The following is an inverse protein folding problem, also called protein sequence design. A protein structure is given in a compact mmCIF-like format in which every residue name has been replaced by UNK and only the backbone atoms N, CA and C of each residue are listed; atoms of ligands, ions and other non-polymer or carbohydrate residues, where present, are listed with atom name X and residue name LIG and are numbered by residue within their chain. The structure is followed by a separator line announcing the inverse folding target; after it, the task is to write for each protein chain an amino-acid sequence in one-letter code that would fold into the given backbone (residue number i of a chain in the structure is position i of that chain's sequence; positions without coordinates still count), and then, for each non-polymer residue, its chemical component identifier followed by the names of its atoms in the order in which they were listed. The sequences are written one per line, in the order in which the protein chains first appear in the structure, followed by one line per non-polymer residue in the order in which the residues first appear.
data_IF_122982704090
#
_entry.id   IF_122982704090
#
_cell.length_a   1.000
_cell.length_b   1.000
_cell.length_c   1.000
_cell.angle_alpha   90.00
_cell.angle_beta   90.00
_cell.angle_gamma   90.00
#
_symmetry.space_group_name_H-M   'P 1'
#
loop_
_entity.id
_entity.type
_entity.pdbx_description
1 polymer ?
#
# COMPACT_ATOMS: atom_id res chain seq x y z
N UNK A 1 -8.09 14.06 -15.04
CA UNK A 1 -9.16 13.67 -14.29
C UNK A 1 -8.73 13.76 -12.75
N UNK A 2 -9.24 13.52 -11.88
CA UNK A 2 -8.58 13.44 -9.94
C UNK A 2 -8.12 12.26 -9.43
N UNK A 3 -8.71 10.92 -10.59
CA UNK A 3 -8.20 9.53 -10.24
C UNK A 3 -6.59 9.69 -10.76
N UNK A 4 -5.80 10.67 -11.76
CA UNK A 4 -4.64 10.32 -12.73
C UNK A 4 -3.81 11.02 -11.31
N UNK A 5 -4.16 12.14 -11.16
CA UNK A 5 -3.43 13.08 -10.30
C UNK A 5 -3.50 12.15 -8.75
N UNK A 6 -4.02 11.60 -8.47
CA UNK A 6 -4.37 10.53 -6.98
C UNK A 6 -3.27 9.48 -7.51
N UNK A 7 -3.33 8.95 -8.56
CA UNK A 7 -2.13 7.58 -8.61
C UNK A 7 -1.09 8.17 -8.88
N UNK A 8 -0.66 9.51 -9.29
CA UNK A 8 0.47 10.34 -9.49
C UNK A 8 1.30 10.72 -7.75
N UNK A 9 0.62 11.23 -7.09
CA UNK A 9 0.69 11.33 -5.91
C UNK A 9 1.39 10.20 -4.56
N UNK A 10 0.49 8.96 -5.36
CA UNK A 10 0.85 7.53 -4.52
C UNK A 10 1.96 6.98 -4.78
N UNK A 11 2.55 7.24 -6.43
CA UNK A 11 3.75 6.99 -7.14
C UNK A 11 4.86 7.78 -6.38
N UNK A 12 4.62 8.86 -6.44
CA UNK A 12 5.73 9.72 -5.52
C UNK A 12 5.86 9.71 -3.96
N UNK A 13 4.76 9.25 -3.51
CA UNK A 13 4.83 9.11 -2.12
C UNK A 13 5.83 7.21 -1.75
N UNK A 14 5.28 6.54 -2.27
CA UNK A 14 6.11 5.09 -3.22
C UNK A 14 7.45 5.73 -2.92
N UNK A 15 8.26 6.83 -3.49
CA UNK A 15 9.80 6.78 -4.00
C UNK A 15 9.99 7.28 -3.01
N UNK A 16 9.57 8.00 -2.13
CA UNK A 16 10.06 8.80 -0.43
C UNK A 16 10.83 7.56 0.32
N UNK A 17 10.41 6.24 -0.25
CA UNK A 17 10.64 4.96 0.74
C UNK A 17 12.05 4.43 0.12
N UNK A 18 13.14 3.52 0.96
CA UNK A 18 14.39 3.07 0.30
C UNK A 18 13.77 2.04 -0.34
N UNK A 19 14.68 1.98 -1.44
CA UNK A 19 14.71 1.21 -2.44
C UNK A 19 14.86 -0.21 -2.12
N UNK A 20 15.61 -0.47 -1.58
CA UNK A 20 16.03 -1.87 -0.88
C UNK A 20 14.92 -2.27 0.22
N UNK A 21 13.62 -1.45 0.52
CA UNK A 21 12.26 -2.06 0.89
C UNK A 21 11.35 -2.59 -0.38
N UNK A 22 10.24 -4.33 -0.20
CA UNK A 22 10.10 -4.98 -1.24
C UNK A 22 9.47 -3.69 -2.15
N UNK A 23 9.13 -3.33 -2.79
CA UNK A 23 8.25 -3.04 -3.32
C UNK A 23 6.46 -3.10 -3.01
N UNK A 24 5.97 -3.95 -2.46
CA UNK A 24 4.95 -4.02 -2.07
C UNK A 24 4.94 -3.62 -1.27
N UNK A 25 6.17 -3.57 0.02
CA UNK A 25 5.79 -2.98 1.43
C UNK A 25 5.75 -1.44 0.97
N UNK A 26 6.71 -0.89 -0.17
CA UNK A 26 7.04 0.35 -0.37
C UNK A 26 5.07 1.18 -0.64
N UNK A 27 4.45 0.02 -1.33
CA UNK A 27 3.21 0.61 -1.63
C UNK A 27 2.27 0.71 -0.53
N UNK A 28 2.14 -0.05 0.45
CA UNK A 28 1.48 0.02 1.69
C UNK A 28 2.14 1.10 2.43
N UNK A 29 3.86 1.21 2.54
CA UNK A 29 3.71 2.87 2.90
C UNK A 29 3.11 4.30 2.77
N UNK A 30 3.19 3.95 1.63
CA UNK A 30 2.54 5.21 0.38
C UNK A 30 0.93 5.19 0.73
N UNK A 31 0.16 3.99 0.42
CA UNK A 31 -1.04 4.39 0.74
C UNK A 31 -1.16 4.75 2.38
N UNK A 32 -0.54 4.34 3.05
CA UNK A 32 -0.60 4.69 4.77
C UNK A 32 -0.88 6.10 4.64
N UNK A 33 0.82 6.78 3.92
CA UNK A 33 1.76 8.03 4.27
C UNK A 33 0.57 8.90 3.12
N UNK A 34 -0.26 8.51 2.44
CA UNK A 34 -1.27 9.26 1.70
C UNK A 34 -2.45 9.93 2.67
N UNK A 35 -3.16 8.28 3.34
CA UNK A 35 -4.11 8.74 4.90
C UNK A 35 -3.37 9.57 6.02
N UNK A 36 -2.20 9.11 6.23
CA UNK A 36 -2.05 10.02 7.74
C UNK A 36 -0.45 10.64 7.70
N UNK A 37 -0.18 11.09 6.50
CA UNK A 37 1.24 12.01 5.98
C UNK A 37 2.11 10.76 6.83
N UNK A 38 3.40 11.20 5.78
CA UNK A 38 4.65 10.06 5.80
C UNK A 38 5.57 10.26 7.02
N UNK A 39 5.28 11.81 7.86
CA UNK A 39 5.72 11.67 9.38
C UNK A 39 5.31 10.63 10.21
N UNK A 40 4.02 10.08 10.21
CA UNK A 40 3.49 9.49 10.89
C UNK A 40 4.09 7.78 10.56
N UNK A 41 3.65 7.56 9.59
CA UNK A 41 4.42 6.45 8.90
C UNK A 41 6.07 6.37 9.50
N UNK A 42 6.84 7.16 9.34
CA UNK A 42 8.38 7.56 9.95
C UNK A 42 8.55 6.88 11.45
N UNK A 43 7.00 8.15 11.87
CA UNK A 43 7.23 7.62 13.36
C UNK A 43 6.86 6.12 14.10
N UNK A 44 6.24 5.14 13.33
CA UNK A 44 5.81 4.12 13.17
C UNK A 44 6.30 2.98 12.77
N UNK A 45 7.89 3.63 11.81
CA UNK A 45 8.98 2.38 11.76
C UNK A 45 9.93 2.46 12.47
N UNK A 46 10.34 3.78 13.32
CA UNK A 46 10.77 3.77 14.43
C UNK A 46 10.65 3.01 15.87
N UNK A 47 9.03 3.18 16.12
CA UNK A 47 8.61 2.49 16.44
C UNK A 47 8.27 1.07 16.51
N UNK A 48 8.51 0.58 15.48
CA UNK A 48 8.69 -0.72 14.70
C UNK A 48 9.73 -1.46 15.59
N UNK A 49 10.81 -0.67 15.65
CA UNK A 49 12.31 -1.24 16.22
C UNK A 49 12.53 -1.39 17.71
N UNK A 50 11.65 -0.26 18.32
CA UNK A 50 11.57 -0.33 19.36
C UNK A 50 10.97 -1.67 20.17
N UNK A 51 10.47 -2.05 19.26
CA UNK A 51 9.28 -3.04 19.99
C UNK A 51 9.60 -4.89 19.35
N UNK A 52 11.01 -4.87 18.33
CA UNK A 52 11.49 -5.68 17.81
C UNK A 52 10.88 -6.52 16.73
N UNK A 53 10.36 -5.01 15.95
CA UNK A 53 9.66 -5.19 14.59
C UNK A 53 10.38 -4.91 13.87
N UNK A 54 10.04 -5.47 12.33
CA UNK A 54 10.53 -5.05 11.03
C UNK A 54 10.10 -3.90 10.78
N UNK A 55 10.97 -2.87 10.50
CA UNK A 55 10.59 -1.20 10.19
C UNK A 55 10.66 -1.51 8.74
N UNK A 56 10.90 -2.12 8.10
CA UNK A 56 10.90 -2.28 6.40
C UNK A 56 9.32 -3.11 5.86
N UNK A 57 8.81 -4.07 7.22
CA UNK A 57 7.62 -4.44 6.68
C UNK A 57 6.65 -3.41 6.88
N UNK A 58 5.23 -3.52 6.16
CA UNK A 58 4.19 -3.07 6.79
C UNK A 58 3.19 -4.25 7.69
N UNK A 59 2.43 -5.30 6.84
CA UNK A 59 1.91 -5.99 7.77
C UNK A 59 1.92 -6.92 8.38
N UNK A 60 1.70 -7.23 9.72
CA UNK A 60 2.85 -7.84 10.90
C UNK A 60 3.60 -7.11 11.66
N UNK A 61 4.25 -6.01 10.97
CA UNK A 61 5.31 -5.62 12.08
C UNK A 61 5.23 -3.67 11.92
N UNK A 62 5.22 -2.79 11.27
CA UNK A 62 4.86 -1.48 11.03
C UNK A 62 3.22 -0.62 11.45
N UNK A 63 2.51 -1.99 10.82
CA UNK A 63 0.89 -1.57 11.28
C UNK A 63 0.55 -1.96 13.03
N UNK A 64 1.38 -2.80 13.39
CA UNK A 64 1.21 -3.43 14.67
C UNK A 64 1.80 -1.96 15.29
N UNK A 65 3.20 -1.53 15.22
CA UNK A 65 3.62 -0.19 15.92
C UNK A 65 2.81 0.63 15.91
N UNK A 66 2.27 1.16 14.44
CA UNK A 66 0.87 2.32 14.91
C UNK A 66 0.00 1.78 15.73
N UNK A 67 -0.23 0.89 16.12
CA UNK A 67 -1.92 0.38 16.86
C UNK A 67 -1.34 0.57 18.17
N UNK A 68 0.08 0.55 18.48
CA UNK A 68 0.78 0.77 19.96
C UNK A 68 0.81 2.24 19.89
N UNK A 69 0.60 2.64 19.27
CA UNK A 69 1.03 4.29 19.01
C UNK A 69 -0.43 4.99 19.17
N UNK A 70 -1.71 3.95 18.60
CA UNK A 70 -2.49 4.58 19.05
C UNK A 70 -3.17 4.28 20.05
N UNK A 71 -2.70 3.40 20.87
CA UNK A 71 -2.97 3.43 22.02
C UNK A 71 -2.79 4.12 23.51
N UNK A 72 -0.80 4.21 23.07
CA UNK A 72 -0.11 5.20 23.61
C UNK A 72 -1.26 7.07 23.77
N UNK A 73 -1.64 7.20 22.58
CA UNK A 73 -2.05 8.41 22.36
C UNK A 73 -3.75 8.55 22.79
N UNK A 74 -3.85 7.89 23.39
CA UNK A 74 -5.22 7.61 23.28
C UNK A 74 -6.16 8.69 24.03
N UNK A 75 -5.00 8.68 25.70
CA UNK A 75 -5.27 9.73 26.18
C UNK A 75 -5.51 11.40 25.56
N UNK A 76 -4.45 11.50 24.85
CA UNK A 76 -3.83 12.89 24.84
C UNK A 76 -5.11 13.54 23.55
N UNK A 77 -5.96 12.91 23.51
CA UNK A 77 -7.14 13.84 22.49
C UNK A 77 -6.78 13.86 20.96
N UNK A 78 -5.33 13.20 20.88
CA UNK A 78 -5.38 13.09 19.58
C UNK A 78 -6.08 12.04 18.98
N UNK A 79 -7.06 11.97 18.63
CA UNK A 79 -7.86 11.02 17.75
C UNK A 79 -7.19 10.18 16.76
N UNK A 80 -7.01 9.15 17.40
CA UNK A 80 -7.63 7.73 15.99
C UNK A 80 -7.00 7.64 14.68
N UNK A 81 -5.88 8.31 14.70
CA UNK A 81 -5.36 8.55 13.11
C UNK A 81 -4.52 7.54 13.07
N UNK A 82 -3.66 6.87 13.61
CA UNK A 82 -2.91 6.14 13.69
C UNK A 82 -3.79 4.49 13.47
N UNK A 83 -4.89 4.02 14.21
CA UNK A 83 -5.83 3.06 14.07
C UNK A 83 -6.22 3.71 13.12
N UNK A 84 -6.90 4.46 12.31
CA UNK A 84 -7.93 4.81 11.12
C UNK A 84 -6.56 4.76 10.30
N UNK A 85 -5.41 4.63 9.92
CA UNK A 85 -4.93 4.65 8.87
C UNK A 85 -4.65 2.82 8.71
N UNK A 86 -4.42 2.24 9.58
CA UNK A 86 -4.45 0.83 9.69
C UNK A 86 -5.44 0.38 9.50
N UNK A 87 -6.70 0.48 9.72
CA UNK A 87 -7.77 0.30 9.14
C UNK A 87 -7.88 0.44 7.47
N UNK A 88 -7.43 1.74 7.19
CA UNK A 88 -7.72 2.20 5.87
C UNK A 88 -6.59 1.21 4.61
N UNK A 89 -5.45 1.46 5.31
CA UNK A 89 -4.61 0.05 4.07
C UNK A 89 -5.06 -0.65 4.19
N UNK A 90 -5.47 -1.79 5.51
CA UNK A 90 -6.54 -3.08 5.52
C UNK A 90 -7.68 -2.91 4.21
N UNK A 91 -8.19 -1.88 4.49
CA UNK A 91 -9.80 -2.05 3.80
C UNK A 91 -9.23 -1.79 2.01
N UNK A 92 -7.76 -0.87 1.85
CA UNK A 92 -7.88 -0.78 0.64
C UNK A 92 -7.15 -1.81 -0.18
N UNK A 93 -6.18 -3.41 1.14
CA UNK A 93 -5.56 -3.70 0.37
C UNK A 93 -7.09 -5.45 0.09
N UNK A 94 -8.11 -5.11 1.33
CA UNK A 94 -9.29 -6.35 1.07
C UNK A 94 -9.62 -6.10 -0.28
N UNK A 95 -10.15 -4.52 -0.68
CA UNK A 95 -10.65 -4.09 -2.15
C UNK A 95 -9.95 -4.65 -3.36
N UNK A 96 -8.76 -4.72 -3.34
CA UNK A 96 -7.49 -4.84 -4.32
C UNK A 96 -7.46 -6.48 -4.50
N UNK A 97 -7.44 -6.95 -3.50
CA UNK A 97 -7.47 -8.90 -2.88
C UNK A 97 -8.52 -9.21 -4.09
N UNK A 98 -9.69 -8.66 -3.82
CA UNK A 98 -11.34 -8.84 -3.91
C UNK A 98 -11.18 -8.84 -5.62
N UNK A 99 -10.04 -7.49 -5.87
CA UNK A 99 -10.20 -7.73 -7.92
C UNK A 99 -9.53 -7.99 -8.01
N UNK A 100 -8.68 -8.65 -7.71
CA UNK A 100 -7.46 -9.67 -8.48
C UNK A 100 -8.25 -11.41 -8.36
N UNK A 101 -9.20 -11.41 -7.33
CA UNK A 101 -9.67 -12.70 -7.47
C UNK A 101 -10.91 -12.57 -8.67
N UNK A 102 -11.71 -11.64 -8.52
CA UNK A 102 -12.22 -11.44 -9.67
C UNK A 102 -11.98 -11.41 -10.98
N UNK A 103 -10.91 -11.08 -11.10
CA UNK A 103 -10.25 -10.21 -12.64
C UNK A 103 -9.42 -11.43 -12.84
N UNK A 104 -8.42 -11.85 -11.63
CA UNK A 104 -7.18 -13.25 -12.21
C UNK A 104 -8.14 -14.15 -13.32
N UNK A 105 -8.81 -14.50 -13.52
CA UNK A 105 -9.57 -15.34 -14.38
C UNK A 105 -9.22 -14.85 -15.73
N UNK A 106 -9.95 -13.66 -15.73
CA UNK A 106 -10.14 -13.11 -17.07
C UNK A 106 -8.55 -12.89 -18.12
N UNK A 107 -7.83 -12.16 -16.60
CA UNK A 107 -6.10 -11.56 -16.95
C UNK A 107 -5.43 -13.52 -17.41
N UNK A 108 -5.60 -14.39 -16.56
CA UNK A 108 -4.98 -15.76 -17.31
C UNK A 108 -5.41 -16.03 -18.45
N UNK A 109 -7.29 -16.01 -18.74
CA UNK A 109 -7.29 -16.11 -20.02
C UNK A 109 -7.11 -15.20 -21.59
N UNK A 110 -6.80 -13.95 -20.90
CA UNK A 110 -6.04 -13.04 -21.66
C UNK A 110 -4.69 -13.50 -22.01
N UNK A 111 -3.64 -13.93 -20.91
CA UNK A 111 -2.16 -14.35 -20.52
C UNK A 111 -2.10 -15.63 -21.24
N UNK A 112 -2.89 -16.30 -21.98
CA UNK A 112 -2.64 -17.68 -22.82
C UNK A 112 -1.66 -18.00 -23.61
N UNK A 113 -1.00 -19.01 -23.43
CA UNK A 113 0.36 -19.71 -24.13
C UNK A 113 0.41 -19.45 -24.84
N UNK A 114 0.25 -18.62 -26.07
CA UNK A 114 0.32 -18.71 -27.38
C UNK A 114 0.17 -16.43 -27.68
N UNK A 115 1.79 -16.36 -27.09
CA UNK A 115 2.02 -14.68 -27.08
C UNK A 115 2.38 -14.37 -28.67
N UNK A 116 1.39 -14.87 -29.67
CA UNK A 116 1.85 -14.17 -31.02
C UNK A 116 0.36 -13.56 -31.42
N UNK A 117 0.09 -12.49 -31.23
CA UNK A 117 -1.04 -11.41 -31.89
C UNK A 117 -0.65 -11.25 -33.74
N UNK A 118 -1.47 -12.14 -34.23
CA UNK A 118 -1.57 -12.21 -35.49
C UNK A 118 -2.51 -10.99 -36.16
N UNK A 119 -1.67 -9.81 -36.36
CA UNK A 119 -1.93 -8.37 -37.16
C UNK A 119 -2.90 -9.09 -38.13
N UNK A 120 -4.39 -8.57 -38.56
CA UNK A 120 -4.22 -9.07 -39.88
C UNK A 120 -4.25 -7.22 -40.06
N UNK A 121 -3.14 -8.24 -41.35
CA UNK A 121 -2.70 -6.46 -42.00
C UNK A 121 -4.01 -6.51 -42.80
N UNK A 122 -4.19 -4.87 -43.19
CA UNK A 122 -5.18 -4.63 -44.44
C UNK A 122 -4.25 -4.54 -45.59
N UNK A 123 -4.48 -4.95 -46.89
CA UNK A 123 -3.69 -4.70 -47.92
C UNK A 123 -4.97 -5.11 -49.08
N UNK A 124 -5.73 -4.44 -49.91
CA UNK A 124 -6.36 -4.21 -51.03
C UNK A 124 -5.82 -5.31 -52.53
#
# INVERSE_FOLDING_TARGET
SGILAGVRYLDQLRDQFESEIPVTDRTWFAVASYHAGASRVVRARERAVELGLDPDRWFGHVERAMLALAEETRSAGRKGMYRHTVTYVREVRTRFDTYVQATAPELALRAGPDGVTKTPGRGS
#
